data_IF_005510428751
#
_entry.id   IF_005510428751
#
_cell.length_a   1.000
_cell.length_b   1.000
_cell.length_c   1.000
_cell.angle_alpha   90.00
_cell.angle_beta   90.00
_cell.angle_gamma   90.00
#
_symmetry.space_group_name_H-M   'P 1'
#
loop_
_entity.id
_entity.type
_entity.pdbx_description
1 polymer ?
#
# COMPACT_ATOMS: atom_id res chain seq x y z
N UNK A 1 -5.38 8.87 5.66
CA UNK A 1 -4.72 10.03 7.09
C UNK A 1 -4.47 8.93 7.99
N UNK A 2 -5.31 7.96 8.86
CA UNK A 2 -5.09 7.20 9.79
C UNK A 2 -3.98 6.71 9.47
N UNK A 3 -3.63 5.43 8.54
CA UNK A 3 -2.65 4.57 8.16
C UNK A 3 -1.29 5.26 8.16
N UNK A 4 -0.76 6.11 8.00
CA UNK A 4 0.18 7.07 7.75
C UNK A 4 1.15 7.27 9.26
N UNK A 5 -0.10 7.37 10.40
CA UNK A 5 0.41 7.55 11.58
C UNK A 5 1.22 6.56 12.07
N UNK A 6 0.75 5.20 12.22
CA UNK A 6 1.26 3.94 12.38
C UNK A 6 2.41 3.53 11.46
N UNK A 7 2.81 3.77 10.50
CA UNK A 7 3.74 3.74 9.74
C UNK A 7 5.08 4.65 9.98
N UNK A 8 4.49 6.10 10.29
CA UNK A 8 5.50 6.74 11.49
C UNK A 8 6.31 6.46 12.38
N UNK A 9 5.39 5.98 13.12
CA UNK A 9 5.56 5.62 14.67
C UNK A 9 6.21 4.23 14.60
N UNK A 10 5.78 3.43 14.04
CA UNK A 10 6.99 2.01 13.48
C UNK A 10 8.47 2.51 12.71
N UNK A 11 8.49 3.30 12.05
CA UNK A 11 9.67 3.99 11.70
C UNK A 11 10.30 4.22 12.85
N UNK A 12 10.35 5.27 13.32
CA UNK A 12 10.85 5.81 14.68
C UNK A 12 11.23 4.65 15.64
N UNK A 13 10.47 3.65 16.32
CA UNK A 13 10.50 2.66 16.93
C UNK A 13 10.91 1.65 16.66
N UNK A 14 11.76 1.12 15.43
CA UNK A 14 12.37 0.42 14.43
C UNK A 14 13.53 0.86 14.42
N UNK A 15 13.78 2.42 14.60
CA UNK A 15 15.01 2.99 13.53
C UNK A 15 15.25 2.98 12.32
N UNK A 16 14.29 2.29 11.69
CA UNK A 16 14.23 2.24 10.18
C UNK A 16 13.77 3.26 9.24
N UNK A 17 14.07 3.50 8.12
CA UNK A 17 13.08 4.16 6.66
C UNK A 17 11.85 2.99 6.42
N UNK A 18 11.06 3.27 6.10
CA UNK A 18 9.71 2.69 5.55
C UNK A 18 9.38 3.43 4.49
N UNK A 19 9.29 2.87 3.17
CA UNK A 19 8.90 2.98 1.87
C UNK A 19 7.81 2.54 1.70
N UNK A 20 6.69 3.14 1.57
CA UNK A 20 5.49 2.52 1.06
C UNK A 20 5.02 2.88 -0.06
N UNK A 21 5.02 1.85 -0.98
CA UNK A 21 4.61 2.31 -2.68
C UNK A 21 2.81 1.81 -2.83
N UNK A 22 2.74 3.21 -2.84
CA UNK A 22 1.26 2.61 -3.74
C UNK A 22 0.88 2.66 -5.27
N UNK A 23 0.16 1.69 -5.10
CA UNK A 23 -0.12 0.46 -6.66
C UNK A 23 -0.85 1.77 -7.50
N UNK A 24 -2.06 2.48 -6.46
CA UNK A 24 -3.17 2.91 -7.56
C UNK A 24 -2.14 4.30 -8.19
N UNK A 25 -1.56 5.32 -7.69
CA UNK A 25 -1.25 6.47 -7.90
C UNK A 25 0.50 6.12 -8.24
N UNK A 26 1.20 4.85 -8.20
CA UNK A 26 2.44 4.87 -8.42
C UNK A 26 3.39 5.49 -7.21
N UNK A 27 3.13 6.52 -6.53
CA UNK A 27 4.02 7.24 -5.46
C UNK A 27 4.33 6.30 -4.28
N UNK A 28 5.73 6.83 -3.96
CA UNK A 28 6.52 6.25 -2.76
C UNK A 28 6.43 7.03 -1.50
N UNK A 29 5.59 6.89 -0.63
CA UNK A 29 5.72 7.53 0.92
C UNK A 29 6.97 6.96 1.80
N UNK A 30 8.07 7.89 1.80
CA UNK A 30 8.87 7.69 2.34
C UNK A 30 8.78 8.11 4.22
N UNK A 31 8.60 7.51 4.94
CA UNK A 31 8.46 7.21 6.60
C UNK A 31 9.97 7.52 7.29
N UNK A 32 10.33 8.12 8.30
CA UNK A 32 11.02 8.15 8.97
C UNK A 32 12.80 8.74 8.20
N UNK A 33 11.97 9.58 6.94
CA UNK A 33 13.40 10.22 6.43
C UNK A 33 14.07 11.00 6.89
N UNK A 34 13.68 12.33 7.04
CA UNK A 34 14.41 13.49 8.50
C UNK A 34 15.36 12.68 9.60
N UNK A 35 14.99 11.57 9.99
CA UNK A 35 16.18 10.69 11.35
C UNK A 35 16.87 10.33 10.53
N UNK A 36 17.26 10.09 9.24
CA UNK A 36 18.90 9.41 8.32
C UNK A 36 18.90 8.17 8.63
N UNK A 37 18.11 7.52 9.16
CA UNK A 37 18.82 5.85 9.31
C UNK A 37 19.23 5.16 8.53
N UNK A 38 20.04 4.06 8.34
CA UNK A 38 20.87 3.57 8.06
C UNK A 38 20.22 2.29 7.01
N UNK A 39 18.84 1.72 7.51
CA UNK A 39 18.61 1.00 6.91
C UNK A 39 17.10 1.35 6.47
N UNK A 40 16.68 0.68 5.74
CA UNK A 40 14.91 0.97 5.08
C UNK A 40 14.57 -0.32 4.53
N UNK A 41 13.06 -0.49 5.04
CA UNK A 41 12.47 -1.69 4.43
C UNK A 41 11.42 -1.32 3.38
N UNK A 42 10.59 -1.91 2.64
CA UNK A 42 9.76 -1.75 1.52
C UNK A 42 8.61 -2.30 2.08
N UNK A 43 7.43 -1.55 1.66
CA UNK A 43 5.52 -2.14 1.32
C UNK A 43 5.25 -2.00 0.29
N UNK A 44 4.72 -2.60 -0.37
CA UNK A 44 3.51 -2.25 -0.89
C UNK A 44 2.06 -2.34 -0.73
N UNK A 45 1.21 -1.02 -1.07
CA UNK A 45 0.10 -1.06 -1.00
C UNK A 45 -1.22 -0.85 -1.93
N UNK A 46 -2.26 -1.95 -1.93
CA UNK A 46 -3.03 -1.66 -2.77
C UNK A 46 -4.30 -0.79 -2.77
N UNK A 47 -4.50 0.19 -2.13
CA UNK A 47 -5.77 0.77 -1.66
C UNK A 47 -6.37 0.41 -0.46
N UNK A 48 -5.81 -1.40 0.21
CA UNK A 48 -6.91 -1.75 1.07
C UNK A 48 -5.74 -2.24 2.38
N UNK A 49 -4.81 -2.95 2.21
CA UNK A 49 -3.72 -4.21 2.51
C UNK A 49 -2.43 -3.64 1.96
N UNK A 50 -1.57 -3.93 3.29
CA UNK A 50 0.19 -3.30 2.77
C UNK A 50 0.39 -4.89 3.11
N UNK A 51 1.51 -5.38 2.08
CA UNK A 51 1.96 -6.49 1.60
C UNK A 51 3.93 -6.01 2.18
N UNK A 52 4.35 -6.62 2.51
CA UNK A 52 6.28 -6.72 2.58
C UNK A 52 7.07 -6.70 1.65
N UNK A 53 7.64 -6.45 0.54
CA UNK A 53 8.46 -6.67 -0.51
C UNK A 53 9.85 -7.20 0.08
N UNK A 54 10.01 -8.01 -0.57
CA UNK A 54 11.57 -8.60 -0.17
C UNK A 54 11.70 -9.08 -1.60
N UNK A 55 13.40 -9.14 -1.88
CA UNK A 55 13.78 -9.50 -2.76
C UNK A 55 14.79 -10.74 -2.14
N UNK A 56 14.72 -11.79 -3.73
CA UNK A 56 15.39 -13.13 -3.45
C UNK A 56 16.48 -12.92 -4.62
N UNK A 57 17.28 -14.07 -4.30
CA UNK A 57 18.31 -13.66 -4.97
C UNK A 57 18.50 -14.26 -6.49
N UNK A 58 17.34 -15.68 -6.15
CA UNK A 58 17.03 -15.63 -7.63
C UNK A 58 15.94 -15.92 -7.68
N UNK A 59 14.96 -16.59 -8.79
CA UNK A 59 13.41 -17.30 -8.74
C UNK A 59 13.55 -18.67 -8.78
N UNK A 60 13.16 -18.57 -7.49
CA UNK A 60 12.61 -19.92 -6.62
C UNK A 60 13.25 -20.22 -5.61
N UNK A 61 14.35 -19.61 -5.18
CA UNK A 61 15.36 -19.42 -4.17
C UNK A 61 14.32 -19.65 -2.92
N UNK A 62 14.94 -20.22 -1.87
CA UNK A 62 14.33 -20.48 -0.23
C UNK A 62 14.28 -18.67 0.35
N UNK A 63 13.01 -18.39 0.85
CA UNK A 63 12.75 -17.50 1.18
C UNK A 63 13.49 -17.02 2.95
N UNK A 64 14.29 -17.87 3.33
CA UNK A 64 15.53 -17.90 4.04
C UNK A 64 16.35 -16.84 3.61
N UNK A 65 16.73 -16.99 2.47
CA UNK A 65 17.64 -16.03 1.51
C UNK A 65 16.91 -14.57 0.61
N UNK A 66 15.87 -14.48 1.35
CA UNK A 66 15.12 -13.07 1.03
C UNK A 66 15.24 -11.87 1.81
N UNK A 67 16.10 -10.60 1.19
CA UNK A 67 16.23 -9.70 1.64
C UNK A 67 15.26 -8.84 2.21
N UNK A 68 14.98 -8.03 3.14
CA UNK A 68 13.82 -7.65 3.64
C UNK A 68 13.85 -6.13 4.03
N UNK A 69 15.14 -6.17 4.65
CA UNK A 69 16.09 -5.02 5.38
C UNK A 69 17.13 -4.33 4.14
N UNK A 70 17.34 -3.28 3.63
CA UNK A 70 17.97 -2.77 2.46
C UNK A 70 19.04 -1.76 3.55
N UNK A 71 20.33 -1.71 3.20
CA UNK A 71 21.32 -0.60 3.33
C UNK A 71 21.01 0.42 2.73
N UNK A 72 20.50 1.96 3.23
CA UNK A 72 21.09 3.07 2.58
C UNK A 72 22.16 3.35 2.31
N UNK A 73 22.52 4.33 1.18
CA UNK A 73 23.86 4.35 0.65
C UNK A 73 23.64 6.13 0.88
N UNK A 74 25.02 6.50 0.62
CA UNK A 74 24.79 8.08 0.81
C UNK A 74 24.04 9.00 -0.09
N UNK A 75 23.72 8.46 -1.45
CA UNK A 75 22.63 9.08 -1.71
C UNK A 75 21.03 8.85 -1.08
N UNK A 76 20.94 8.39 -0.25
CA UNK A 76 19.50 7.82 0.31
C UNK A 76 18.60 6.94 -0.31
N UNK A 77 19.60 6.39 -1.19
CA UNK A 77 18.90 4.88 -2.06
C UNK A 77 19.08 4.21 -1.61
N UNK A 78 18.55 2.81 -1.69
CA UNK A 78 18.54 1.87 -1.19
C UNK A 78 19.17 0.64 -2.97
N UNK A 79 19.72 1.22 -3.76
CA UNK A 79 20.33 1.17 -5.43
C UNK A 79 18.94 0.55 -6.12
N UNK A 80 19.47 -0.78 -6.58
CA UNK A 80 18.71 -1.19 -7.35
C UNK A 80 17.75 -2.19 -7.00
N UNK A 81 17.18 -2.20 -5.39
CA UNK A 81 16.21 -2.21 -4.94
C UNK A 81 14.97 -1.64 -4.86
N UNK A 82 15.04 -0.33 -5.36
CA UNK A 82 14.68 1.16 -5.92
C UNK A 82 13.47 0.40 -6.83
N UNK A 83 14.81 0.22 -7.90
CA UNK A 83 14.09 0.27 -9.13
C UNK A 83 13.52 -1.31 -9.47
N UNK A 84 13.50 -2.13 -8.41
CA UNK A 84 12.80 -3.48 -9.18
C UNK A 84 11.04 -2.83 -8.14
N UNK A 85 11.41 -2.60 -6.85
CA UNK A 85 10.24 -2.12 -6.90
C UNK A 85 8.99 -1.26 -7.30
N UNK A 86 9.44 -0.34 -7.88
CA UNK A 86 9.26 0.63 -8.78
C UNK A 86 8.48 -0.45 -9.92
N UNK A 87 9.36 -0.97 -10.77
CA UNK A 87 8.74 -2.09 -11.97
C UNK A 87 8.20 -2.52 -11.48
N UNK A 88 7.77 -3.67 -10.07
CA UNK A 88 6.88 -4.19 -10.01
C UNK A 88 5.63 -3.52 -9.41
N UNK A 89 5.64 -2.28 -8.91
CA UNK A 89 4.20 -1.08 -8.89
C UNK A 89 3.41 -0.71 -10.18
N UNK A 90 4.41 -0.24 -11.07
CA UNK A 90 4.17 -0.08 -12.22
C UNK A 90 3.59 -1.15 -13.34
N UNK A 91 3.98 -2.33 -13.06
CA UNK A 91 3.21 -3.68 -13.23
C UNK A 91 1.95 -3.70 -12.68
N UNK A 92 1.77 -4.14 -11.03
CA UNK A 92 0.52 -4.25 -10.53
C UNK A 92 -0.60 -3.20 -11.40
N UNK A 93 0.05 -1.76 -11.23
CA UNK A 93 -0.99 -0.54 -11.25
C UNK A 93 -1.76 -0.60 -12.76
N UNK A 94 -0.37 -1.26 -13.95
CA UNK A 94 -0.84 -1.67 -15.42
C UNK A 94 -2.65 -2.96 -15.32
N UNK A 95 -1.78 -3.95 -14.54
CA UNK A 95 -2.82 -5.03 -14.45
C UNK A 95 -4.06 -4.56 -13.37
N UNK A 96 -4.50 -3.20 -12.84
CA UNK A 96 -4.95 -3.24 -11.88
C UNK A 96 -5.35 -3.81 -10.83
N UNK A 97 -4.27 -4.06 -10.27
CA UNK A 97 -4.41 -5.26 -9.11
C UNK A 97 -4.53 -3.90 -7.89
N UNK A 98 -5.42 -2.88 -7.74
CA UNK A 98 -5.61 -2.51 -6.79
C UNK A 98 -7.21 -2.31 -6.33
N UNK A 99 -7.48 -2.27 -5.50
CA UNK A 99 -8.47 -1.28 -4.51
C UNK A 99 -8.68 -0.08 -4.60
N UNK A 100 -9.46 0.51 -5.74
CA UNK A 100 -9.99 1.59 -5.76
C UNK A 100 -11.19 2.18 -5.20
N UNK A 101 -10.95 2.58 -3.29
CA UNK A 101 -11.72 2.57 -2.14
C UNK A 101 -12.69 3.88 -2.66
N UNK A 102 -12.28 5.12 -3.30
CA UNK A 102 -12.81 6.09 -3.92
C UNK A 102 -13.97 6.23 -4.98
N UNK A 103 -13.73 4.82 -5.79
CA UNK A 103 -14.60 4.46 -7.07
C UNK A 103 -15.76 3.36 -7.12
N UNK A 104 -15.08 2.52 -6.48
CA UNK A 104 -15.75 1.18 -6.34
C UNK A 104 -16.95 1.26 -6.67
N UNK A 105 -17.45 0.80 -7.11
CA UNK A 105 -19.56 0.39 -7.35
C UNK A 105 -20.24 -0.44 -6.24
N UNK A 106 -20.61 -0.06 -5.50
CA UNK A 106 -21.00 -0.82 -4.13
C UNK A 106 -22.98 -0.85 -4.61
N UNK A 107 -23.19 -1.74 -4.32
CA UNK A 107 -24.66 -2.33 -4.12
C UNK A 107 -24.69 -2.29 -2.67
N UNK A 108 -26.35 -1.79 -2.13
CA UNK A 108 -27.00 -2.07 -0.88
C UNK A 108 -27.63 -3.41 -1.07
N UNK A 109 -27.39 -3.96 -0.46
CA UNK A 109 -28.12 -5.46 -0.28
C UNK A 109 -29.56 -5.09 0.33
N UNK A 110 -29.88 -4.44 0.72
CA UNK A 110 -30.90 -4.26 1.35
C UNK A 110 -32.28 -3.47 0.33
N UNK A 111 -31.97 -2.59 -0.53
CA UNK A 111 -32.86 -1.56 -1.20
C UNK A 111 -32.26 -1.55 -2.64
N UNK A 112 -31.24 -2.16 -2.99
CA UNK A 112 -30.52 -2.62 -4.13
C UNK A 112 -29.57 -1.37 -4.87
N UNK A 113 -29.96 -0.36 -4.42
CA UNK A 113 -29.42 1.19 -5.03
C UNK A 113 -28.08 0.73 -5.44
N UNK A 114 -27.28 1.22 -6.55
CA UNK A 114 -25.75 1.44 -6.48
C UNK A 114 -25.67 2.99 -5.95
N UNK A 115 -24.07 2.20 -5.05
CA UNK A 115 -23.36 3.82 -5.26
C UNK A 115 -22.05 3.79 -5.03
N UNK A 116 -21.65 5.12 -5.68
CA UNK A 116 -20.50 4.61 -5.81
C UNK A 116 -19.03 5.42 -4.63
N UNK A 117 -18.41 4.44 -4.34
CA UNK A 117 -16.92 4.39 -3.22
C UNK A 117 -17.77 4.57 -2.24
N UNK A 118 -16.79 4.37 -0.98
CA UNK A 118 -16.98 5.13 0.20
C UNK A 118 -17.88 6.21 0.89
N UNK A 119 -17.76 7.28 0.55
CA UNK A 119 -18.29 8.28 0.81
C UNK A 119 -20.12 8.24 0.28
N UNK A 120 -20.66 7.61 -0.45
CA UNK A 120 -22.28 7.46 -0.83
C UNK A 120 -22.50 6.79 -0.01
N UNK A 121 -21.88 5.56 -0.06
CA UNK A 121 -22.07 4.24 1.12
C UNK A 121 -22.24 5.01 2.00
N UNK A 122 -21.32 5.48 3.03
CA UNK A 122 -21.80 6.13 4.24
C UNK A 122 -23.30 7.37 4.04
N UNK A 123 -23.51 8.16 3.09
CA UNK A 123 -24.32 8.89 3.24
C UNK A 123 -25.66 7.98 2.86
N UNK A 124 -25.74 6.71 2.35
CA UNK A 124 -27.19 6.34 1.96
C UNK A 124 -27.24 5.17 3.53
N UNK A 125 -26.33 4.48 4.13
CA UNK A 125 -26.34 4.01 5.47
C UNK A 125 -26.79 5.26 6.30
N UNK A 126 -26.46 6.27 6.21
CA UNK A 126 -27.04 7.50 7.28
C UNK A 126 -28.60 7.70 6.95
N UNK A 127 -29.13 7.70 5.54
CA UNK A 127 -30.04 8.61 5.15
C UNK A 127 -31.00 7.04 5.42
N UNK A 128 -30.75 6.02 4.93
CA UNK A 128 -32.13 4.78 5.34
C UNK A 128 -31.59 3.36 6.25
N UNK A 129 -30.77 3.80 7.16
CA UNK A 129 -30.22 2.45 7.92
C UNK A 129 -29.58 1.63 7.16
N UNK A 130 -29.16 1.18 5.90
CA UNK A 130 -28.66 0.17 5.15
C UNK A 130 -27.26 0.29 5.31
N UNK A 131 -26.58 -0.70 6.01
CA UNK A 131 -25.50 -0.84 6.34
C UNK A 131 -24.81 -2.19 5.46
N UNK A 132 -25.41 -3.33 4.40
CA UNK A 132 -24.95 -3.92 3.93
C UNK A 132 -24.21 -3.61 2.56
N UNK A 133 -23.93 -3.78 2.15
CA UNK A 133 -22.85 -3.33 0.90
C UNK A 133 -21.85 -4.45 0.38
N UNK A 134 -22.24 -4.78 -0.88
CA UNK A 134 -21.27 -5.40 -1.88
C UNK A 134 -20.47 -4.75 -2.84
N UNK A 135 -19.44 -5.09 -3.14
CA UNK A 135 -19.01 -4.63 -4.30
C UNK A 135 -19.70 -5.25 -5.77
N UNK A 136 -19.96 -4.89 -6.36
CA UNK A 136 -20.38 -5.14 -7.36
C UNK A 136 -19.61 -5.13 -9.48
N UNK A 137 -19.63 -6.02 -9.86
CA UNK A 137 -18.60 -5.11 -11.27
C UNK A 137 -19.79 -5.22 -12.53
#
# INVERSE_FOLDING_TARGET
>A
MQRAIELSILADYYGREIAAYDIQTTRCDLYGQEKKYSERVMLIYDGLHYDALAISPFEGAPEEFDQTIFPVQKGRTIGPAEDLALKLVKEQQRKKTYTDTANFTLRCGVCQIGVIGQKEAVEHAQATGHVNFQEYR
#
